data_IF_705596077573
#
_entry.id   IF_705596077573
#
_cell.length_a   1.000
_cell.length_b   1.000
_cell.length_c   1.000
_cell.angle_alpha   90.00
_cell.angle_beta   90.00
_cell.angle_gamma   90.00
#
_symmetry.space_group_name_H-M   'P 1'
#
loop_
_entity.id
_entity.type
_entity.pdbx_description
1 polymer ?
#
# COMPACT_ATOMS: atom_id res chain seq x y z
N UNK A 1 -8.51 5.45 7.36
CA UNK A 1 -8.43 5.09 5.53
C UNK A 1 -7.98 6.20 5.16
N UNK A 2 -8.55 7.69 5.48
CA UNK A 2 -9.05 8.69 4.26
C UNK A 2 -7.64 9.31 4.06
N UNK A 3 -6.85 9.69 5.52
CA UNK A 3 -5.53 9.98 5.69
C UNK A 3 -4.47 9.39 5.13
N UNK A 4 -4.30 8.27 5.78
CA UNK A 4 -3.14 7.32 4.76
C UNK A 4 -3.15 7.31 2.98
N UNK A 5 -4.72 7.01 2.72
CA UNK A 5 -4.73 6.99 1.07
C UNK A 5 -4.16 8.88 0.63
N UNK A 6 -4.15 9.49 1.59
CA UNK A 6 -3.80 10.91 1.21
C UNK A 6 -2.06 10.77 0.83
N UNK A 7 -1.67 10.32 2.32
CA UNK A 7 -0.45 10.38 2.27
C UNK A 7 0.78 9.27 1.09
N UNK A 8 -0.20 8.19 0.97
CA UNK A 8 0.38 7.09 0.01
C UNK A 8 0.44 7.40 -1.70
N UNK A 9 -1.18 8.28 -1.77
CA UNK A 9 -1.30 8.88 -3.38
C UNK A 9 0.43 10.01 -3.83
N UNK A 10 0.25 10.73 -2.26
CA UNK A 10 1.56 11.96 -2.03
C UNK A 10 3.01 11.18 -2.77
N UNK A 11 3.46 10.12 -1.54
CA UNK A 11 4.22 9.41 -1.72
C UNK A 11 4.95 9.18 -3.44
N UNK A 12 3.29 8.00 -3.98
CA UNK A 12 3.51 7.70 -5.55
C UNK A 12 3.95 8.89 -6.30
N UNK A 13 3.19 9.64 -6.30
CA UNK A 13 3.19 11.11 -7.47
C UNK A 13 3.96 12.15 -7.28
N UNK A 14 4.32 12.75 -5.78
CA UNK A 14 5.47 13.30 -5.96
C UNK A 14 6.74 12.91 -6.02
N UNK A 15 7.60 12.06 -4.96
CA UNK A 15 8.22 11.35 -4.84
C UNK A 15 8.87 10.29 -5.90
N UNK A 16 7.83 9.25 -5.68
CA UNK A 16 8.19 7.73 -7.29
C UNK A 16 8.42 8.48 -8.31
N UNK A 17 6.76 8.76 -8.44
CA UNK A 17 6.48 9.06 -9.89
C UNK A 17 7.72 10.45 -10.34
N UNK A 18 7.77 11.01 -9.63
CA UNK A 18 8.89 12.42 -10.17
C UNK A 18 9.84 12.22 -10.30
N UNK A 19 10.61 11.49 -9.88
CA UNK A 19 11.96 10.63 -9.31
C UNK A 19 12.24 9.89 -10.85
N UNK A 20 10.95 8.77 -10.84
CA UNK A 20 10.99 8.09 -12.15
C UNK A 20 11.20 8.58 -13.89
N UNK A 21 10.18 9.99 -13.41
CA UNK A 21 9.82 10.48 -14.33
C UNK A 21 10.97 11.35 -15.54
N UNK A 22 12.01 12.35 -14.28
CA UNK A 22 13.60 12.47 -14.15
C UNK A 22 14.21 11.96 -15.06
N UNK A 23 14.45 10.29 -14.34
CA UNK A 23 15.39 9.22 -14.44
C UNK A 23 15.66 8.38 -16.10
N UNK A 24 14.00 7.89 -16.13
CA UNK A 24 13.54 7.25 -17.92
C UNK A 24 12.82 7.98 -18.82
N UNK A 25 12.37 9.64 -18.25
CA UNK A 25 11.41 10.30 -19.41
C UNK A 25 9.98 9.69 -19.62
N UNK A 26 9.17 10.72 -19.77
CA UNK A 26 7.65 10.20 -20.16
C UNK A 26 7.25 8.89 -20.25
N UNK A 27 7.78 8.63 -21.22
CA UNK A 27 6.84 7.33 -21.98
C UNK A 27 7.53 6.23 -21.30
N UNK A 28 8.36 5.96 -20.80
CA UNK A 28 8.97 4.98 -19.74
C UNK A 28 8.33 4.83 -18.58
N UNK A 29 7.69 6.40 -17.99
CA UNK A 29 7.30 6.30 -16.99
C UNK A 29 5.72 5.91 -17.08
N UNK A 30 5.30 6.55 -17.88
CA UNK A 30 3.92 6.22 -17.99
C UNK A 30 3.29 4.83 -18.41
N UNK A 31 4.50 4.29 -18.98
CA UNK A 31 4.18 2.54 -18.92
C UNK A 31 4.38 1.50 -17.96
N UNK A 32 5.50 2.10 -17.48
CA UNK A 32 5.47 1.44 -16.14
C UNK A 32 4.54 2.06 -15.24
N UNK A 33 4.11 3.00 -14.69
CA UNK A 33 2.83 3.20 -14.03
C UNK A 33 1.93 2.54 -14.79
N UNK A 34 1.54 2.08 -15.83
CA UNK A 34 0.14 1.73 -16.47
C UNK A 34 0.54 0.20 -16.36
N UNK A 35 1.94 -0.66 -16.53
CA UNK A 35 2.21 -2.15 -16.14
C UNK A 35 2.12 -2.17 -14.76
N UNK A 36 2.27 -1.49 -13.22
CA UNK A 36 2.23 -1.79 -12.21
C UNK A 36 1.08 -1.76 -11.62
N UNK A 37 0.17 -0.54 -12.07
CA UNK A 37 -1.20 -0.31 -11.96
C UNK A 37 -1.99 -2.21 -12.48
N UNK A 38 -2.09 -2.26 -13.79
CA UNK A 38 -2.55 -3.34 -14.01
C UNK A 38 -2.28 -4.93 -13.52
N UNK A 39 -1.13 -4.78 -13.13
CA UNK A 39 -0.46 -5.89 -12.37
C UNK A 39 -1.02 -5.99 -11.10
N UNK A 40 -1.12 -4.72 -9.81
CA UNK A 40 -1.57 -5.00 -9.06
C UNK A 40 -3.20 -4.70 -8.98
N UNK A 41 -4.11 -4.55 -10.08
CA UNK A 41 -5.59 -4.92 -10.46
C UNK A 41 -5.64 -6.05 -10.75
N UNK A 42 -4.44 -6.81 -11.60
CA UNK A 42 -4.88 -8.03 -12.10
C UNK A 42 -4.61 -8.88 -10.82
N UNK A 43 -3.76 -9.00 -10.05
CA UNK A 43 -3.42 -9.58 -8.62
C UNK A 43 -4.52 -9.65 -8.27
N UNK A 44 -5.51 -8.19 -7.41
CA UNK A 44 -6.21 -8.01 -6.94
C UNK A 44 -7.75 -8.83 -7.61
N UNK A 45 -7.86 -8.71 -8.36
CA UNK A 45 -8.91 -9.13 -9.17
C UNK A 45 -8.90 -11.37 -9.78
N UNK A 46 -7.40 -11.53 -9.69
CA UNK A 46 -7.38 -13.01 -9.43
C UNK A 46 -7.93 -13.63 -7.98
N UNK A 47 -7.68 -12.52 -6.86
CA UNK A 47 -7.89 -13.23 -5.76
C UNK A 47 -9.23 -13.35 -5.79
N UNK A 48 -10.11 -14.69 -5.63
CA UNK A 48 -11.67 -15.20 -5.92
C UNK A 48 -12.64 -14.44 -4.97
N UNK A 49 -12.10 -13.42 -4.26
CA UNK A 49 -13.06 -12.36 -3.48
C UNK A 49 -12.46 -11.17 -3.20
N UNK A 50 -11.91 -10.96 -4.71
CA UNK A 50 -11.65 -9.37 -5.05
C UNK A 50 -12.67 -8.04 -4.58
N UNK A 51 -14.17 -8.51 -4.56
CA UNK A 51 -15.30 -7.51 -4.82
C UNK A 51 -14.79 -7.15 -3.07
N UNK A 52 -14.78 -7.64 -2.10
CA UNK A 52 -14.91 -8.20 -0.74
C UNK A 52 -14.10 -8.04 0.25
N UNK A 53 -13.05 -7.91 0.25
CA UNK A 53 -11.83 -8.86 0.76
C UNK A 53 -11.11 -7.72 1.82
N UNK A 54 -11.57 -6.68 1.62
CA UNK A 54 -11.18 -5.36 2.96
C UNK A 54 -12.29 -4.92 3.30
N UNK A 55 -12.82 -5.78 4.03
CA UNK A 55 -14.12 -5.25 4.83
C UNK A 55 -14.12 -4.98 5.80
N UNK A 56 -14.48 -3.55 6.14
CA UNK A 56 -14.31 -3.06 7.24
C UNK A 56 -15.36 -3.35 8.18
N UNK A 57 -15.13 -3.34 9.53
CA UNK A 57 -15.77 -3.80 10.32
C UNK A 57 -17.38 -3.62 10.72
N UNK A 58 -17.18 -2.64 10.19
CA UNK A 58 -19.14 -2.01 10.43
C UNK A 58 -20.09 -1.43 8.88
N UNK A 59 -18.59 -2.04 7.44
CA UNK A 59 -19.51 -0.86 6.44
C UNK A 59 -20.00 -2.54 5.76
N UNK A 60 -19.60 -3.43 5.81
CA UNK A 60 -19.68 -4.89 5.64
C UNK A 60 -19.36 -5.54 6.53
N UNK A 61 -19.79 -6.60 7.54
CA UNK A 61 -19.16 -7.10 8.72
C UNK A 61 -18.39 -7.97 8.14
N UNK A 62 -17.05 -8.46 8.37
CA UNK A 62 -16.11 -9.52 8.24
C UNK A 62 -17.45 -10.68 8.72
N UNK A 63 -17.18 -11.63 7.67
CA UNK A 63 -17.82 -12.90 8.36
C UNK A 63 -16.92 -13.34 9.14
N UNK A 64 -17.58 -14.20 10.20
CA UNK A 64 -16.82 -14.63 11.09
C UNK A 64 -16.55 -16.54 10.42
N UNK A 65 -15.51 -16.88 10.60
CA UNK A 65 -15.03 -18.64 10.29
C UNK A 65 -16.59 -19.33 10.11
N UNK A 66 -17.77 -19.18 10.82
CA UNK A 66 -18.43 -19.60 11.18
C UNK A 66 -19.68 -19.53 10.08
N UNK A 67 -19.52 -18.27 9.25
CA UNK A 67 -20.50 -17.40 8.61
C UNK A 67 -20.15 -17.93 7.19
N UNK A 68 -18.46 -17.58 6.89
CA UNK A 68 -18.04 -17.78 5.87
C UNK A 68 -16.40 -18.58 5.85
N UNK A 69 -16.39 -20.21 5.84
CA UNK A 69 -15.32 -20.60 6.49
C UNK A 69 -13.84 -20.19 5.62
N UNK A 70 -13.02 -19.91 5.55
CA UNK A 70 -11.65 -19.69 4.95
C UNK A 70 -11.98 -17.85 5.13
N UNK A 71 -12.48 -17.31 4.96
CA UNK A 71 -12.65 -15.24 5.57
C UNK A 71 -11.51 -14.99 6.21
N UNK A 72 -10.86 -16.18 7.11
CA UNK A 72 -9.71 -15.22 7.26
C UNK A 72 -8.37 -15.54 6.27
N UNK A 73 -8.25 -16.38 5.42
CA UNK A 73 -7.49 -16.89 4.69
C UNK A 73 -7.39 -15.53 3.79
N UNK A 74 -8.73 -14.98 3.30
CA UNK A 74 -9.32 -13.93 2.26
C UNK A 74 -8.73 -12.52 2.67
N UNK A 75 -8.85 -12.00 4.23
CA UNK A 75 -7.90 -11.02 4.68
C UNK A 75 -6.96 -11.12 5.11
N UNK A 76 -6.32 -11.89 5.35
CA UNK A 76 -5.15 -12.31 5.19
C UNK A 76 -3.85 -11.86 4.05
N UNK A 77 -4.50 -12.68 2.85
CA UNK A 77 -3.89 -12.63 1.29
C UNK A 77 -4.66 -11.58 0.64
N UNK A 78 -5.43 -10.64 1.60
CA UNK A 78 -5.90 -9.00 0.55
C UNK A 78 -4.61 -8.22 1.31
N UNK A 79 -4.45 -8.27 2.61
CA UNK A 79 -3.72 -7.32 2.98
C UNK A 79 -1.94 -7.73 2.97
N UNK A 80 -2.00 -8.74 2.62
CA UNK A 80 -0.54 -9.31 2.39
C UNK A 80 -0.22 -8.62 0.51
N UNK A 81 -1.25 -8.70 -0.38
CA UNK A 81 -0.57 -8.02 -1.32
C UNK A 81 -0.83 -6.71 -0.92
N UNK A 82 -1.07 -5.92 -0.28
CA UNK A 82 -1.51 -4.20 -0.28
C UNK A 82 -0.05 -3.98 0.07
N UNK A 83 0.58 -5.04 1.07
CA UNK A 83 2.20 -4.56 1.26
C UNK A 83 3.51 -4.81 0.15
N UNK A 84 2.86 -5.85 -0.83
CA UNK A 84 3.66 -6.19 -1.75
C UNK A 84 3.97 -4.80 -2.44
N UNK A 85 3.08 -4.04 -3.24
CA UNK A 85 3.70 -3.01 -3.67
C UNK A 85 4.79 -1.72 -2.77
N UNK A 86 3.82 -1.63 -1.60
CA UNK A 86 5.15 -0.83 -1.05
C UNK A 86 6.17 -1.38 -0.20
N UNK A 87 6.57 -2.61 0.03
CA UNK A 87 8.02 -3.51 0.04
C UNK A 87 8.92 -3.25 -1.24
N UNK A 88 8.31 -3.45 -2.30
CA UNK A 88 9.10 -3.25 -3.39
C UNK A 88 9.99 -1.78 -3.59
N UNK A 89 8.56 -0.95 -3.49
CA UNK A 89 9.15 0.06 -3.75
C UNK A 89 10.18 0.83 -2.65
N UNK A 90 10.14 0.41 -1.07
CA UNK A 90 11.00 0.53 -0.03
C UNK A 90 12.51 0.28 -0.82
N UNK A 91 12.60 -1.30 -1.20
CA UNK A 91 13.80 -1.86 -1.48
C UNK A 91 14.17 -1.39 -2.41
N UNK A 92 13.49 -0.76 -3.68
CA UNK A 92 14.13 -0.10 -4.77
C UNK A 92 14.54 1.31 -4.37
N UNK A 93 13.92 1.99 -3.73
CA UNK A 93 14.43 3.39 -3.27
C UNK A 93 15.58 3.49 -2.37
N UNK A 94 15.95 2.41 -1.03
CA UNK A 94 16.55 2.13 -0.48
C UNK A 94 17.94 1.88 -1.23
N UNK A 95 18.14 0.69 -2.01
CA UNK A 95 19.13 0.52 -3.21
C UNK A 95 19.71 1.64 -3.73
N UNK A 96 18.74 2.75 -3.70
CA UNK A 96 19.13 3.48 -5.63
C UNK A 96 19.51 4.75 -4.54
N UNK A 97 19.79 5.05 -3.19
CA UNK A 97 19.62 6.50 -2.89
C UNK A 97 20.03 5.87 -0.70
N UNK A 98 20.01 5.05 -0.40
CA UNK A 98 19.65 4.78 0.70
C UNK A 98 18.71 5.15 1.57
N UNK A 99 18.73 4.44 2.83
CA UNK A 99 17.71 5.22 3.34
C UNK A 99 17.07 6.14 3.46
N UNK A 100 15.57 6.11 2.97
CA UNK A 100 14.73 7.84 2.80
C UNK A 100 13.43 7.39 4.14
N UNK A 101 14.60 8.17 4.80
CA UNK A 101 13.70 8.51 5.90
C UNK A 101 11.95 9.28 5.91
N UNK A 102 11.76 9.67 4.68
CA UNK A 102 10.42 10.51 4.46
C UNK A 102 9.12 9.43 3.75
N UNK A 103 10.20 8.92 3.03
CA UNK A 103 8.97 7.61 2.79
C UNK A 103 8.90 6.43 3.58
N UNK A 104 9.48 6.30 4.27
CA UNK A 104 9.71 5.30 5.58
C UNK A 104 8.39 5.39 6.51
N UNK A 105 8.55 7.11 6.48
CA UNK A 105 7.67 7.06 7.95
C UNK A 105 5.89 7.90 7.25
N UNK A 106 6.45 8.20 5.60
CA UNK A 106 5.03 7.76 4.87
C UNK A 106 4.02 6.50 4.77
N UNK A 107 5.21 5.74 4.82
CA UNK A 107 4.32 4.00 4.36
C UNK A 107 4.30 4.10 5.83
N UNK A 108 4.78 3.79 7.10
CA UNK A 108 4.38 3.87 8.50
C UNK A 108 2.87 4.60 8.68
N UNK A 109 2.57 5.49 8.28
CA UNK A 109 1.47 6.80 8.90
C UNK A 109 0.09 6.18 7.52
N UNK A 110 0.53 5.75 6.51
CA UNK A 110 -0.48 5.14 6.31
C UNK A 110 -1.36 3.73 6.28
N UNK A 111 0.03 2.96 7.04
CA UNK A 111 -0.20 1.37 7.15
C UNK A 111 -1.13 1.49 8.67
N UNK A 112 -1.17 3.26 9.42
CA UNK A 112 -1.31 2.92 10.92
C UNK A 112 -2.91 2.75 10.64
N UNK A 113 -3.58 3.81 9.87
CA UNK A 113 -4.97 3.69 9.90
C UNK A 113 -5.13 2.18 9.07
N UNK A 114 -4.51 1.43 8.11
CA UNK A 114 -4.79 0.16 7.75
C UNK A 114 -4.92 -1.00 8.98
N UNK A 115 -4.05 -0.70 9.72
CA UNK A 115 -3.56 -2.03 10.46
C UNK A 115 -4.94 -1.76 11.97
N UNK A 116 -5.16 -0.79 12.25
CA UNK A 116 -6.31 0.15 12.73
C UNK A 116 -7.71 -0.64 12.57
N UNK A 117 -8.45 -0.29 11.57
CA UNK A 117 -9.07 -0.67 10.62
C UNK A 117 -8.92 -2.07 10.66
N UNK A 118 -8.27 -3.02 9.99
CA UNK A 118 -8.31 -4.63 9.83
C UNK A 118 -8.24 -5.06 11.10
N UNK A 119 -7.53 -4.58 12.11
CA UNK A 119 -7.90 -5.28 13.80
C UNK A 119 -9.40 -5.10 14.34
N UNK A 120 -9.82 -3.78 14.13
CA UNK A 120 -11.27 -3.64 14.43
C UNK A 120 -12.24 -4.83 13.75
N UNK A 121 -12.01 -4.90 12.61
CA UNK A 121 -12.98 -6.01 11.33
C UNK A 121 -12.70 -7.46 12.29
N UNK A 122 -11.50 -7.56 12.52
CA UNK A 122 -11.21 -9.11 12.72
C UNK A 122 -11.79 -8.98 14.56
N UNK A 123 -11.70 -8.12 15.41
CA UNK A 123 -12.05 -8.65 16.42
C UNK A 123 -13.75 -8.42 16.76
N UNK A 124 -14.91 -7.38 15.75
CA UNK A 124 -15.81 -7.50 15.16
C UNK A 124 -15.65 -9.43 15.11
N UNK A 125 -15.32 -9.84 13.79
CA UNK A 125 -15.70 -11.04 13.32
C UNK A 125 -15.57 -12.07 14.36
N UNK A 126 -15.17 -11.91 15.85
CA UNK A 126 -14.91 -12.51 17.12
C UNK A 126 -13.80 -13.38 16.82
N UNK A 127 -12.48 -12.97 15.83
CA UNK A 127 -11.14 -13.39 15.81
C UNK A 127 -10.36 -13.30 17.73
N UNK A 128 -9.70 -14.07 17.61
CA UNK A 128 -8.43 -14.09 19.00
C UNK A 128 -7.73 -12.73 19.02
N UNK A 129 -6.88 -12.68 19.53
CA UNK A 129 -6.26 -11.28 19.62
C UNK A 129 -4.70 -12.18 19.46
N UNK A 130 -4.67 -13.79 19.20
CA UNK A 130 -3.58 -14.58 18.35
C UNK A 130 -3.42 -14.61 17.36
N UNK A 131 -4.80 -14.28 16.87
CA UNK A 131 -4.72 -14.44 15.60
C UNK A 131 -4.57 -12.83 14.80
N UNK A 132 -4.95 -12.36 15.53
CA UNK A 132 -4.80 -10.89 14.75
C UNK A 132 -3.36 -10.56 14.71
N UNK A 133 -2.56 -10.97 16.07
CA UNK A 133 -1.25 -11.08 15.90
C UNK A 133 -0.41 -11.80 15.23
N UNK A 134 -0.13 -12.96 14.77
CA UNK A 134 -0.09 -13.56 14.01
C UNK A 134 -0.22 -13.47 12.68
N UNK A 135 -1.27 -12.84 12.31
CA UNK A 135 -1.53 -12.28 11.16
C UNK A 135 -0.51 -10.92 10.58
N UNK A 136 -0.42 -10.25 11.53
CA UNK A 136 -0.08 -8.81 11.23
C UNK A 136 1.85 -9.11 11.38
N UNK A 137 2.13 -10.15 12.09
CA UNK A 137 3.41 -10.28 12.59
C UNK A 137 3.90 -10.85 11.03
N UNK A 138 3.24 -11.95 10.51
CA UNK A 138 3.56 -12.73 9.57
C UNK A 138 3.46 -11.36 8.15
N UNK A 139 2.30 -10.93 8.21
CA UNK A 139 2.83 -9.78 6.76
C UNK A 139 4.01 -9.13 7.47
N UNK A 140 4.13 -8.53 8.30
CA UNK A 140 5.58 -7.41 8.66
C UNK A 140 6.72 -7.87 8.20
N UNK A 141 6.87 -9.52 8.55
CA UNK A 141 7.93 -10.30 8.44
C UNK A 141 8.25 -10.55 6.59
N UNK A 142 7.07 -10.74 6.18
CA UNK A 142 6.63 -10.94 4.40
C UNK A 142 7.67 -9.94 3.68
N UNK A 143 6.82 -8.40 4.26
CA UNK A 143 7.15 -6.98 4.08
C UNK A 143 8.58 -6.89 4.14
N UNK A 144 9.25 -6.94 5.06
CA UNK A 144 10.53 -7.03 5.61
C UNK A 144 11.41 -8.01 4.65
N UNK A 145 11.15 -9.46 4.18
CA UNK A 145 11.32 -10.08 3.40
C UNK A 145 11.34 -9.81 1.76
N UNK A 146 10.18 -9.04 1.71
CA UNK A 146 10.06 -8.80 0.18
C UNK A 146 10.91 -7.62 -0.37
N UNK A 147 11.20 -6.49 0.54
CA UNK A 147 12.02 -5.38 1.01
C UNK A 147 13.69 -5.67 0.50
N UNK A 148 14.06 -6.67 1.32
CA UNK A 148 15.23 -7.28 1.38
C UNK A 148 15.41 -7.87 0.02
N UNK A 149 14.34 -8.91 -0.79
CA UNK A 149 14.72 -9.35 -2.03
C UNK A 149 14.16 -8.23 -3.02
N UNK A 150 14.05 -7.14 -2.61
CA UNK A 150 13.92 -5.75 -3.65
C UNK A 150 14.93 -5.29 -3.91
N UNK A 151 15.97 -5.09 -2.47
CA UNK A 151 17.04 -4.71 -2.44
C UNK A 151 18.42 -5.38 -3.20
N UNK A 152 18.27 -6.94 -2.74
CA UNK A 152 19.10 -7.70 -3.46
C UNK A 152 18.95 -7.91 -4.55
N UNK A 153 18.09 -8.44 -5.41
CA UNK A 153 17.80 -8.68 -6.71
C UNK A 153 17.51 -7.87 -7.79
N UNK A 154 17.67 -6.27 -7.42
CA UNK A 154 17.81 -5.53 -8.23
C UNK A 154 19.13 -4.41 -8.23
N UNK A 155 19.96 -5.42 -7.58
CA UNK A 155 21.29 -4.71 -7.19
C UNK A 155 22.04 -4.20 -8.22
N UNK A 156 21.70 -4.71 -9.11
CA UNK A 156 22.52 -4.93 -10.41
C UNK A 156 21.88 -4.14 -11.79
N UNK A 157 20.48 -3.99 -11.40
CA UNK A 157 20.19 -3.54 -12.19
C UNK A 157 20.16 -1.62 -12.96
N UNK A 158 20.79 -1.13 -14.01
CA UNK A 158 21.43 0.49 -14.66
C UNK A 158 19.94 0.86 -13.92
N UNK A 159 20.42 2.44 -13.98
CA UNK A 159 19.88 3.77 -13.73
C UNK A 159 18.11 4.00 -14.38
N UNK A 160 18.15 3.74 -15.77
CA UNK A 160 17.09 3.33 -16.70
C UNK A 160 15.76 2.08 -15.85
N UNK A 161 16.38 0.92 -15.67
CA UNK A 161 15.16 -0.27 -14.95
C UNK A 161 14.78 0.26 -14.04
N UNK A 162 16.16 1.06 -12.63
CA UNK A 162 15.26 1.33 -11.70
C UNK A 162 14.87 1.97 -11.28
N UNK A 163 14.06 2.96 -12.76
CA UNK A 163 13.27 4.35 -12.34
C UNK A 163 12.33 3.82 -13.44
N UNK A 164 12.40 2.83 -14.33
CA UNK A 164 11.19 2.08 -14.73
C UNK A 164 10.13 1.37 -13.53
N UNK A 165 11.10 0.59 -12.62
CA UNK A 165 10.41 -0.36 -11.44
C UNK A 165 10.06 0.51 -10.63
N UNK A 166 10.33 1.94 -10.67
CA UNK A 166 9.54 2.92 -9.53
C UNK A 166 8.39 3.25 -9.91
N UNK A 167 8.96 3.25 -11.46
CA UNK A 167 7.25 3.74 -12.19
C UNK A 167 6.02 3.13 -11.92
N UNK A 168 6.20 1.67 -12.09
CA UNK A 168 5.34 0.45 -11.75
C UNK A 168 4.72 0.75 -9.94
N UNK A 169 6.13 0.89 -9.49
CA UNK A 169 5.66 0.79 -8.09
C UNK A 169 4.86 1.75 -7.62
N UNK A 170 4.79 2.83 -8.11
CA UNK A 170 4.14 4.14 -8.10
C UNK A 170 2.49 3.89 -8.54
N UNK A 171 2.59 3.18 -10.28
CA UNK A 171 1.72 3.01 -10.22
C UNK A 171 0.87 1.80 -9.75
N UNK A 172 1.32 0.82 -9.08
CA UNK A 172 0.75 -0.03 -8.18
C UNK A 172 0.13 0.46 -6.55
N UNK A 173 1.04 1.20 -6.39
CA UNK A 173 0.36 2.40 -4.99
C UNK A 173 -0.92 2.88 -5.41
N UNK A 174 -0.81 3.79 -6.67
CA UNK A 174 -2.28 4.58 -7.23
C UNK A 174 -3.23 3.68 -7.03
N UNK A 175 -3.25 2.12 -7.88
CA UNK A 175 -3.75 1.19 -8.13
C UNK A 175 -4.90 0.87 -6.24
N UNK A 176 -3.52 0.55 -5.98
CA UNK A 176 -4.04 -0.08 -4.54
C UNK A 176 -4.92 1.14 -3.50
N UNK A 177 -4.31 2.28 -3.36
CA UNK A 177 -5.30 3.64 -3.06
C UNK A 177 -6.92 3.40 -3.48
N UNK A 178 -6.71 3.61 -4.90
CA UNK A 178 -8.19 3.37 -5.68
C UNK A 178 -8.53 2.47 -5.16
N UNK A 179 -8.54 1.38 -5.01
CA UNK A 179 -9.49 0.09 -5.47
C UNK A 179 -9.25 -0.18 -3.94
N UNK A 180 -8.61 0.09 -2.79
CA UNK A 180 -8.97 -0.48 -1.74
C UNK A 180 -9.19 0.84 -0.65
N UNK A 181 -8.21 1.42 -0.62
CA UNK A 181 -7.82 2.59 0.88
C UNK A 181 -9.39 3.66 0.49
N UNK A 182 -9.58 4.43 -0.45
CA UNK A 182 -10.24 5.12 -1.16
C UNK A 182 -11.84 4.37 -0.93
N UNK A 183 -12.15 3.68 -1.11
CA UNK A 183 -13.13 3.24 -1.04
C UNK A 183 -13.89 2.74 0.15
N UNK A 184 -13.03 2.48 1.34
CA UNK A 184 -12.84 1.59 2.34
C UNK A 184 -13.14 3.31 3.51
N UNK A 185 -12.37 4.03 2.94
CA UNK A 185 -12.38 5.50 3.32
C UNK A 185 -13.83 6.48 3.47
N UNK A 186 -14.33 6.52 2.37
CA UNK A 186 -15.90 6.98 2.07
C UNK A 186 -16.98 6.11 2.78
N UNK A 187 -17.07 4.82 2.44
CA UNK A 187 -17.66 4.29 3.29
C UNK A 187 -18.20 5.04 4.79
N UNK A 188 -16.98 4.48 5.40
CA UNK A 188 -17.38 4.66 6.56
C UNK A 188 -16.95 5.69 7.43
N UNK A 189 -15.65 6.78 6.88
CA UNK A 189 -14.76 7.68 6.95
C UNK A 189 -16.26 8.92 7.69
N UNK A 190 -16.07 9.86 7.85
CA UNK A 190 -16.64 11.01 8.45
C UNK A 190 -16.83 11.26 6.82
N UNK A 191 -18.07 12.56 7.22
CA UNK A 191 -18.75 13.06 5.62
C UNK A 191 -16.94 14.31 5.11
N UNK A 192 -16.09 14.66 5.73
CA UNK A 192 -15.21 15.56 5.21
C UNK A 192 -13.54 14.37 4.54
N UNK A 193 -13.86 13.38 4.68
CA UNK A 193 -13.02 11.86 3.92
C UNK A 193 -12.33 12.63 3.03
N UNK A 194 -12.68 13.58 1.88
CA UNK A 194 -11.77 14.23 1.03
C UNK A 194 -10.84 15.43 1.67
N UNK A 195 -11.41 16.14 2.62
CA UNK A 195 -10.27 16.81 3.46
C UNK A 195 -9.04 15.89 4.46
N UNK A 196 -9.75 15.27 5.13
CA UNK A 196 -8.85 14.08 5.53
C UNK A 196 -7.83 13.43 4.62
N UNK A 197 -7.98 13.00 3.17
CA UNK A 197 -7.45 12.53 2.38
C UNK A 197 -6.15 13.93 1.79
N UNK A 198 -6.55 14.97 1.31
CA UNK A 198 -5.87 16.05 0.95
C UNK A 198 -5.02 16.98 1.99
N UNK A 199 -5.38 16.56 3.50
CA UNK A 199 -4.63 16.79 4.60
C UNK A 199 -3.36 15.60 4.81
N UNK A 200 -3.55 14.52 4.61
CA UNK A 200 -2.54 13.36 4.35
C UNK A 200 -1.81 13.53 3.14
N UNK A 201 -2.05 14.08 1.67
CA UNK A 201 -1.52 14.27 0.94
C UNK A 201 -0.88 15.96 1.54
N UNK A 202 -1.00 16.35 1.97
CA UNK A 202 -0.49 17.50 2.35
C UNK A 202 0.34 17.81 3.03
N UNK A 203 0.51 16.61 4.66
CA UNK A 203 1.19 16.40 5.45
C UNK A 203 2.97 15.81 5.15
N UNK A 204 2.72 14.94 3.85
CA UNK A 204 3.72 14.44 3.42
C UNK A 204 4.71 15.77 2.65
N UNK A 205 4.04 16.51 1.55
CA UNK A 205 4.93 17.79 1.20
C UNK A 205 5.53 18.93 2.32
N UNK A 206 4.59 18.80 3.47
CA UNK A 206 5.54 19.29 4.59
C UNK A 206 6.65 18.84 5.12
N UNK A 207 6.22 17.48 5.29
CA UNK A 207 7.52 16.94 6.24
C UNK A 207 8.75 16.77 4.69
N UNK A 208 8.47 16.95 3.61
CA UNK A 208 9.72 16.70 2.71
C UNK A 208 10.73 18.11 2.69
N UNK A 209 9.36 19.16 3.20
CA UNK A 209 10.10 20.83 2.98
C UNK A 209 10.94 20.49 4.29
N UNK A 210 10.40 20.06 5.64
CA UNK A 210 10.88 20.26 6.45
C UNK A 210 12.39 19.15 6.66
N UNK A 211 12.70 18.31 5.76
CA UNK A 211 13.52 17.01 5.88
C UNK A 211 14.98 17.10 5.10
N UNK A 212 14.38 18.41 4.19
CA UNK A 212 15.85 18.91 3.35
C UNK A 212 16.12 20.09 3.55
#
# INVERSE_FOLDING_TARGET
MSLGAGVLLSVASIEIAAEALKLAGAASTVGGMIAGAATFSIANAALSTAKDRKRCGECKPQPSEAEAPGSGTSIALGTALDAVPEALVLGVTLRAHGPDLALVMALALSNLPEALSGTAGMRLASRSSTYVLSLWSGIALGTAATTTLAFYLLSDLGPQVTAILKASGAGALIAMAAETMIPEAFHNGPRYSGVLAASGFSALILLGELAG
#
